data_IF_151594114995
#
_entry.id   IF_151594114995
#
_cell.length_a   1.000
_cell.length_b   1.000
_cell.length_c   1.000
_cell.angle_alpha   90.00
_cell.angle_beta   90.00
_cell.angle_gamma   90.00
#
_symmetry.space_group_name_H-M   'P 1'
#
loop_
_entity.id
_entity.type
_entity.pdbx_description
1 polymer ?
#
# COMPACT_ATOMS: atom_id res chain seq x y z
N UNK A 1 -62.25 70.43 -57.81
CA UNK A 1 -62.37 69.26 -58.84
C UNK A 1 -60.41 69.50 -58.92
N UNK A 2 -59.73 68.29 -58.45
CA UNK A 2 -58.48 67.31 -58.85
C UNK A 2 -58.36 66.14 -58.03
N UNK A 3 -58.78 65.04 -58.12
CA UNK A 3 -58.56 63.77 -58.31
C UNK A 3 -57.53 63.40 -58.66
N UNK A 4 -56.35 63.09 -57.61
CA UNK A 4 -55.35 62.38 -57.30
C UNK A 4 -55.53 61.06 -57.04
N UNK A 5 -55.55 60.13 -58.63
CA UNK A 5 -55.39 58.77 -58.10
C UNK A 5 -53.87 58.24 -57.57
N UNK A 6 -53.55 57.88 -56.25
CA UNK A 6 -52.54 56.77 -56.32
C UNK A 6 -52.81 55.47 -56.57
N UNK A 7 -52.32 54.82 -57.49
CA UNK A 7 -52.36 53.43 -58.02
C UNK A 7 -51.19 52.99 -57.01
N UNK A 8 -52.42 52.21 -56.51
CA UNK A 8 -51.71 50.61 -55.78
C UNK A 8 -50.80 49.95 -56.30
N UNK A 9 -49.43 50.30 -56.71
CA UNK A 9 -48.55 49.12 -57.35
C UNK A 9 -48.75 48.05 -56.40
N UNK A 10 -49.30 46.77 -56.28
CA UNK A 10 -48.73 45.22 -55.38
C UNK A 10 -47.94 44.58 -55.98
N UNK A 11 -46.88 44.67 -54.77
CA UNK A 11 -45.09 44.09 -55.31
C UNK A 11 -45.97 42.98 -55.75
N UNK A 12 -45.44 42.17 -56.83
CA UNK A 12 -45.18 40.62 -57.64
C UNK A 12 -43.40 40.20 -56.99
N UNK A 13 -43.87 39.17 -56.62
CA UNK A 13 -43.61 38.40 -55.65
C UNK A 13 -42.28 37.83 -56.70
N UNK A 14 -41.09 38.09 -56.52
CA UNK A 14 -39.77 37.84 -57.08
C UNK A 14 -39.39 36.20 -56.76
N UNK A 15 -39.34 35.38 -57.78
CA UNK A 15 -38.81 34.30 -57.82
C UNK A 15 -37.61 34.21 -56.99
N UNK A 16 -37.62 33.29 -55.99
CA UNK A 16 -36.82 32.66 -55.07
C UNK A 16 -35.64 31.66 -56.19
N UNK A 17 -34.29 32.61 -56.58
CA UNK A 17 -33.07 31.48 -57.56
C UNK A 17 -33.00 31.16 -56.38
N UNK A 18 -32.95 30.24 -55.28
CA UNK A 18 -32.19 28.79 -54.86
C UNK A 18 -30.91 28.50 -55.38
N UNK A 19 -29.98 29.55 -55.45
CA UNK A 19 -28.78 28.74 -55.89
C UNK A 19 -28.13 27.69 -55.31
N UNK A 20 -28.35 26.67 -56.48
CA UNK A 20 -28.12 25.35 -56.35
C UNK A 20 -26.46 25.18 -55.42
N UNK A 21 -25.55 26.01 -55.07
CA UNK A 21 -24.44 26.61 -54.59
C UNK A 21 -24.69 26.76 -53.39
N UNK A 22 -26.38 27.25 -52.90
CA UNK A 22 -26.27 27.32 -51.61
C UNK A 22 -27.03 26.25 -50.73
N UNK A 23 -27.88 25.33 -51.63
CA UNK A 23 -28.03 23.70 -51.28
C UNK A 23 -27.06 23.10 -50.98
N UNK A 24 -26.16 22.95 -52.20
CA UNK A 24 -24.40 22.09 -51.91
C UNK A 24 -23.87 22.16 -50.74
N UNK A 25 -24.22 23.75 -50.45
CA UNK A 25 -23.71 24.52 -49.11
C UNK A 25 -24.09 23.85 -47.79
N UNK A 26 -25.51 24.00 -47.79
CA UNK A 26 -26.06 23.46 -46.50
C UNK A 26 -26.18 22.12 -46.55
N UNK A 27 -25.90 21.36 -47.26
CA UNK A 27 -25.84 20.02 -47.41
C UNK A 27 -24.54 19.49 -46.73
N UNK A 28 -23.70 19.91 -47.28
CA UNK A 28 -22.04 20.06 -46.88
C UNK A 28 -21.84 20.43 -44.96
N UNK A 29 -22.11 21.12 -44.41
CA UNK A 29 -22.32 22.13 -43.16
C UNK A 29 -23.24 20.98 -42.24
N UNK A 30 -24.69 20.39 -43.22
CA UNK A 30 -25.27 18.88 -42.43
C UNK A 30 -24.85 18.07 -42.35
N UNK A 31 -23.98 17.06 -43.21
CA UNK A 31 -22.99 16.27 -43.10
C UNK A 31 -21.79 16.35 -42.08
N UNK A 32 -21.30 17.94 -42.21
CA UNK A 32 -20.02 17.91 -41.05
C UNK A 32 -20.89 17.71 -39.31
N UNK A 33 -22.12 18.28 -39.29
CA UNK A 33 -22.56 18.33 -38.30
C UNK A 33 -22.88 16.57 -37.67
N UNK A 34 -23.33 16.17 -38.85
CA UNK A 34 -23.36 14.50 -38.41
C UNK A 34 -22.29 13.84 -38.17
N UNK A 35 -21.48 14.25 -38.79
CA UNK A 35 -20.11 13.54 -38.65
C UNK A 35 -19.25 13.65 -37.57
N UNK A 36 -19.43 15.26 -37.14
CA UNK A 36 -18.74 15.26 -35.75
C UNK A 36 -19.79 15.24 -34.37
N UNK A 37 -21.33 14.81 -34.58
CA UNK A 37 -22.36 14.26 -33.55
C UNK A 37 -21.65 12.97 -33.43
N UNK A 38 -21.53 12.03 -35.13
CA UNK A 38 -21.08 10.66 -34.44
C UNK A 38 -19.47 10.22 -34.05
N UNK A 39 -18.71 11.18 -34.24
CA UNK A 39 -17.14 11.23 -33.62
C UNK A 39 -17.34 11.65 -32.27
N UNK A 40 -18.24 12.15 -31.89
CA UNK A 40 -18.67 12.37 -30.10
C UNK A 40 -19.15 11.44 -29.52
N UNK A 41 -20.20 10.84 -30.25
CA UNK A 41 -21.03 9.83 -29.29
C UNK A 41 -19.99 8.13 -29.37
N UNK A 42 -18.97 7.93 -30.43
CA UNK A 42 -17.96 7.21 -30.45
C UNK A 42 -16.89 7.31 -29.20
N UNK A 43 -16.14 8.76 -29.35
CA UNK A 43 -15.32 9.22 -27.85
C UNK A 43 -15.95 8.88 -27.06
N UNK A 44 -17.53 9.16 -26.44
CA UNK A 44 -17.96 8.43 -25.21
C UNK A 44 -18.27 7.28 -25.10
N UNK A 45 -18.83 6.35 -25.75
CA UNK A 45 -18.09 5.04 -26.20
C UNK A 45 -17.11 4.46 -25.65
N UNK A 46 -15.82 4.62 -26.39
CA UNK A 46 -15.10 4.63 -25.89
C UNK A 46 -14.13 5.16 -24.77
N UNK A 47 -14.82 5.99 -24.00
CA UNK A 47 -14.11 6.82 -22.92
C UNK A 47 -14.80 5.34 -21.60
N UNK A 48 -16.02 5.23 -21.89
CA UNK A 48 -16.97 4.45 -21.06
C UNK A 48 -16.16 3.10 -21.14
N UNK A 49 -16.17 2.05 -21.94
CA UNK A 49 -14.92 0.80 -22.03
C UNK A 49 -13.67 1.23 -21.36
N UNK A 50 -13.02 2.39 -21.28
CA UNK A 50 -11.52 2.38 -20.85
C UNK A 50 -12.24 2.25 -19.75
N UNK A 51 -13.24 3.19 -18.90
CA UNK A 51 -13.19 2.98 -17.96
C UNK A 51 -13.63 1.76 -16.95
N UNK A 52 -14.88 0.95 -17.34
CA UNK A 52 -15.20 -0.59 -17.44
C UNK A 52 -13.70 -1.12 -17.40
N UNK A 53 -12.89 -1.32 -17.99
CA UNK A 53 -11.68 -2.21 -18.45
C UNK A 53 -10.36 -1.73 -17.06
N UNK A 54 -10.65 -0.46 -16.96
CA UNK A 54 -9.73 -0.31 -15.82
C UNK A 54 -9.96 -0.38 -14.45
N UNK A 55 -11.52 -0.75 -14.47
CA UNK A 55 -11.83 -0.99 -13.06
C UNK A 55 -11.78 -2.24 -13.02
N UNK A 56 -12.43 -3.39 -13.77
CA UNK A 56 -11.62 -5.35 -14.21
C UNK A 56 -10.36 -5.43 -13.85
N UNK A 57 -9.36 -4.56 -14.47
CA UNK A 57 -7.97 -4.41 -14.42
C UNK A 57 -7.68 -4.28 -12.83
N UNK A 58 -8.67 -3.46 -12.16
CA UNK A 58 -7.96 -2.77 -10.73
C UNK A 58 -8.91 -4.16 -9.92
N UNK A 59 -9.59 -4.42 -10.02
CA UNK A 59 -10.38 -5.98 -9.31
C UNK A 59 -9.69 -7.12 -9.62
N UNK A 60 -8.72 -7.49 -10.61
CA UNK A 60 -8.64 -8.87 -11.21
C UNK A 60 -6.92 -8.53 -9.96
N UNK A 61 -6.26 -7.11 -10.30
CA UNK A 61 -4.77 -6.73 -9.71
C UNK A 61 -5.42 -7.17 -7.90
N UNK A 62 -6.11 -6.75 -7.13
CA UNK A 62 -6.67 -6.81 -5.88
C UNK A 62 -6.61 -8.40 -5.62
N UNK A 63 -7.13 -8.86 -6.48
CA UNK A 63 -7.52 -10.58 -6.23
C UNK A 63 -6.08 -11.25 -6.27
N UNK A 64 -5.81 -11.15 -6.92
CA UNK A 64 -3.89 -11.44 -7.37
C UNK A 64 -2.93 -10.72 -6.25
N UNK A 65 -3.10 -10.16 -5.55
CA UNK A 65 -2.14 -9.22 -4.68
C UNK A 65 -1.39 -8.39 -5.68
N UNK A 66 -1.69 -8.19 -6.94
CA UNK A 66 -0.89 -7.66 -7.72
C UNK A 66 -0.64 -5.84 -7.25
N UNK A 67 0.45 -4.99 -7.30
CA UNK A 67 0.54 -3.87 -6.59
C UNK A 67 -0.09 -2.55 -7.65
N UNK A 68 -1.04 -1.89 -7.50
CA UNK A 68 -1.38 -1.07 -8.36
C UNK A 68 -0.69 0.52 -7.82
N UNK A 69 -0.05 0.56 -9.31
CA UNK A 69 0.88 1.84 -8.91
C UNK A 69 -0.05 2.57 -10.33
N UNK A 70 -0.42 4.01 -9.42
CA UNK A 70 -1.38 4.96 -10.00
C UNK A 70 -0.11 6.17 -10.13
N UNK A 71 0.80 7.03 -9.35
CA UNK A 71 1.69 7.40 -9.02
C UNK A 71 3.21 7.12 -9.42
N UNK A 72 4.01 7.03 -10.13
CA UNK A 72 5.75 6.58 -9.92
C UNK A 72 6.33 7.43 -9.02
N UNK A 73 5.61 7.83 -8.35
CA UNK A 73 6.98 8.75 -6.91
C UNK A 73 6.66 8.51 -6.08
N UNK A 74 5.66 7.74 -5.68
CA UNK A 74 4.84 7.51 -4.35
C UNK A 74 5.46 6.19 -3.96
N UNK A 75 5.52 5.48 -2.69
CA UNK A 75 5.83 4.19 -2.51
C UNK A 75 4.77 3.66 -2.08
N UNK A 76 4.35 2.30 -3.07
CA UNK A 76 3.68 1.64 -2.63
C UNK A 76 3.82 0.26 -1.68
N UNK A 77 2.45 -0.14 -1.33
CA UNK A 77 2.95 -1.53 -0.39
C UNK A 77 1.30 -1.93 -0.48
N UNK A 78 1.63 -3.12 -0.71
CA UNK A 78 0.35 -4.10 -0.65
C UNK A 78 1.16 -5.72 0.55
N UNK A 79 0.16 -5.51 1.34
CA UNK A 79 0.33 -6.98 2.17
C UNK A 79 0.26 -8.37 1.03
N UNK A 80 0.54 -9.62 1.32
CA UNK A 80 0.03 -10.43 0.49
C UNK A 80 0.02 -11.60 1.46
N UNK A 81 -0.69 -12.50 0.92
CA UNK A 81 -1.42 -13.86 2.25
C UNK A 81 -0.11 -14.47 2.49
N UNK A 82 0.70 -14.39 3.71
CA UNK A 82 1.36 -15.53 3.87
C UNK A 82 0.81 -17.19 4.22
N UNK A 83 1.62 -18.00 3.63
CA UNK A 83 1.37 -19.36 4.46
C UNK A 83 1.26 -19.81 6.15
N UNK A 84 2.15 -19.20 6.08
CA UNK A 84 2.73 -19.31 7.66
C UNK A 84 2.34 -18.41 8.41
N UNK A 85 1.96 -18.34 9.63
CA UNK A 85 1.14 -17.71 10.54
C UNK A 85 2.52 -16.70 11.15
N UNK A 86 3.62 -16.84 11.32
CA UNK A 86 4.93 -16.06 11.85
C UNK A 86 6.09 -15.61 10.82
N UNK A 87 5.09 -15.81 9.75
CA UNK A 87 5.60 -14.87 8.10
C UNK A 87 4.79 -13.82 7.77
N UNK A 88 5.41 -12.58 7.83
CA UNK A 88 4.79 -11.42 7.27
C UNK A 88 5.27 -11.17 5.77
N UNK A 89 4.23 -11.08 4.81
CA UNK A 89 4.86 -11.07 3.31
C UNK A 89 4.25 -9.52 2.91
N UNK A 90 4.77 -8.70 2.30
CA UNK A 90 4.61 -7.50 1.63
C UNK A 90 5.23 -7.07 -0.02
N UNK A 91 4.41 -6.62 -0.85
CA UNK A 91 4.89 -6.48 -2.02
C UNK A 91 5.14 -4.95 -2.36
N UNK A 92 6.37 -4.38 -2.64
CA UNK A 92 6.30 -2.66 -2.32
C UNK A 92 7.10 -2.71 -3.56
N UNK A 93 6.48 -1.14 -3.87
CA UNK A 93 6.68 -0.45 -5.07
C UNK A 93 7.69 0.81 -4.36
N UNK A 94 8.72 1.06 -4.53
CA UNK A 94 10.21 2.05 -4.62
C UNK A 94 10.35 2.42 -5.93
N UNK A 95 9.81 4.51 -5.94
CA UNK A 95 9.91 5.12 -6.72
C UNK A 95 11.40 5.31 -6.64
N UNK A 96 12.06 5.96 -8.92
CA UNK A 96 13.08 6.24 -9.07
C UNK A 96 13.75 7.13 -8.47
N UNK A 97 14.84 7.23 -8.54
CA UNK A 97 16.06 8.77 -8.76
C UNK A 97 16.23 8.60 -6.63
N UNK A 98 16.11 7.53 -6.10
CA UNK A 98 16.83 7.63 -4.62
C UNK A 98 17.29 5.60 -4.49
N UNK A 99 17.64 5.77 -3.47
CA UNK A 99 18.29 4.24 -2.64
C UNK A 99 17.34 4.69 -1.48
N UNK A 100 17.13 3.57 -0.99
CA UNK A 100 15.99 3.18 0.43
C UNK A 100 16.74 1.83 1.03
N UNK A 101 16.54 2.11 2.18
CA UNK A 101 16.72 0.97 3.23
C UNK A 101 15.45 0.06 4.03
N UNK A 102 15.56 -1.05 3.94
CA UNK A 102 14.79 -2.19 5.07
C UNK A 102 15.26 -2.02 6.16
N UNK A 103 14.69 -1.22 7.45
CA UNK A 103 15.10 -1.28 8.67
C UNK A 103 14.19 -2.27 9.02
N UNK A 104 14.74 -2.59 10.44
CA UNK A 104 14.15 -3.41 11.25
C UNK A 104 14.68 -2.85 13.06
N UNK A 105 13.69 -3.00 14.10
CA UNK A 105 14.39 -2.60 15.28
C UNK A 105 13.70 -3.58 16.29
N UNK A 106 14.51 -3.92 17.24
CA UNK A 106 13.83 -4.80 18.38
C UNK A 106 13.96 -4.49 19.53
N UNK A 107 13.91 -2.66 19.80
CA UNK A 107 13.67 -2.18 20.66
C UNK A 107 12.67 -2.38 21.41
N UNK A 108 12.56 -3.30 23.21
CA UNK A 108 11.02 -3.01 23.50
C UNK A 108 10.34 -4.32 24.03
N UNK A 109 11.40 -5.65 23.82
CA UNK A 109 10.71 -7.38 24.26
C UNK A 109 11.90 -6.87 25.86
N UNK A 110 11.17 -7.18 26.83
CA UNK A 110 11.73 -7.01 28.01
C UNK A 110 12.84 -7.11 28.30
N UNK A 111 13.92 -5.74 28.70
CA UNK A 111 15.03 -6.10 28.68
C UNK A 111 15.64 -6.88 29.49
N UNK A 112 16.45 -7.68 28.80
CA UNK A 112 16.92 -8.81 29.24
C UNK A 112 17.81 -7.85 30.17
N UNK A 113 18.00 -8.43 31.47
CA UNK A 113 18.18 -7.59 32.84
C UNK A 113 20.13 -7.19 32.90
N UNK A 114 20.79 -7.19 31.33
CA UNK A 114 22.09 -7.12 31.37
C UNK A 114 21.82 -5.69 30.60
N UNK A 115 22.07 -4.91 31.33
CA UNK A 115 22.65 -3.56 30.84
C UNK A 115 23.71 -3.11 29.73
N UNK A 116 24.85 -4.43 29.72
CA UNK A 116 26.02 -4.66 28.58
C UNK A 116 25.07 -4.74 27.40
N UNK A 117 24.23 -5.20 27.12
CA UNK A 117 23.74 -6.09 25.83
C UNK A 117 23.42 -4.31 24.95
N UNK A 118 24.83 -3.72 24.58
CA UNK A 118 24.39 -2.77 23.56
C UNK A 118 23.83 -3.02 22.47
N UNK A 119 22.84 -2.06 22.54
CA UNK A 119 21.95 -2.14 20.86
C UNK A 119 22.51 -2.17 19.87
N UNK A 120 23.03 -3.42 18.61
CA UNK A 120 23.61 -3.42 17.70
C UNK A 120 22.85 -2.14 16.52
N UNK A 121 23.06 -1.56 15.83
CA UNK A 121 22.84 -0.57 15.13
C UNK A 121 22.11 -1.11 13.78
N UNK A 122 20.40 -0.32 14.05
CA UNK A 122 19.69 -1.13 12.85
C UNK A 122 20.71 -1.64 11.65
N UNK A 123 20.75 -2.83 11.51
CA UNK A 123 21.26 -3.26 10.04
C UNK A 123 20.34 -3.14 9.11
N UNK A 124 20.13 -3.10 7.96
CA UNK A 124 19.17 -2.59 7.06
C UNK A 124 19.82 -3.01 5.98
N UNK A 125 18.65 -3.43 5.03
CA UNK A 125 19.08 -4.18 3.81
C UNK A 125 18.99 -3.03 2.55
N UNK A 126 19.88 -2.38 1.91
CA UNK A 126 19.71 -1.41 0.61
C UNK A 126 19.10 -1.95 -0.30
N UNK A 127 17.84 -1.22 -0.75
CA UNK A 127 17.45 -1.05 -2.32
C UNK A 127 17.42 -0.17 -2.76
N UNK A 128 17.95 -0.75 -4.12
CA UNK A 128 17.84 0.64 -5.27
C UNK A 128 16.04 0.39 -5.59
N UNK A 129 15.56 1.73 -6.33
CA UNK A 129 14.50 1.73 -7.48
C UNK A 129 14.06 0.46 -7.48
N UNK A 130 12.29 0.55 -7.61
CA UNK A 130 11.84 -0.88 -8.07
C UNK A 130 10.93 -1.40 -7.59
N UNK A 131 10.14 -3.02 -7.89
CA UNK A 131 9.20 -3.78 -6.83
C UNK A 131 9.96 -4.73 -6.50
N UNK A 132 9.69 -5.06 -4.97
CA UNK A 132 10.42 -5.93 -4.42
C UNK A 132 9.44 -6.92 -3.65
N UNK A 133 9.46 -7.91 -3.14
CA UNK A 133 8.59 -8.74 -1.98
C UNK A 133 9.92 -8.49 -1.11
N UNK A 134 8.96 -8.00 0.17
CA UNK A 134 9.64 -7.89 1.49
C UNK A 134 9.14 -9.48 2.34
N UNK A 135 9.81 -10.30 3.05
CA UNK A 135 9.30 -11.40 3.72
C UNK A 135 10.11 -11.20 4.87
N UNK A 136 9.30 -11.10 6.09
CA UNK A 136 10.18 -11.00 7.67
C UNK A 136 9.33 -12.64 8.07
N UNK A 137 10.31 -13.48 9.20
CA UNK A 137 10.11 -15.08 9.24
C UNK A 137 10.50 -14.94 10.50
N UNK A 138 10.28 -15.41 11.61
CA UNK A 138 10.92 -15.97 13.07
C UNK A 138 11.61 -17.19 12.29
N UNK A 139 12.46 -17.76 13.05
CA UNK A 139 12.54 -18.86 12.59
C UNK A 139 13.37 -19.62 13.66
N UNK A 140 13.37 -20.89 14.49
CA UNK A 140 13.39 -21.77 15.32
C UNK A 140 14.67 -23.19 15.03
N UNK A 141 15.90 -22.54 15.43
CA UNK A 141 16.62 -23.67 15.12
C UNK A 141 17.07 -24.79 16.45
N UNK A 142 16.60 -25.45 16.63
CA UNK A 142 17.26 -26.42 17.29
C UNK A 142 18.48 -27.12 17.37
N UNK A 143 19.17 -26.55 17.99
CA UNK A 143 21.14 -26.79 18.31
C UNK A 143 20.89 -28.30 19.12
N UNK A 144 22.23 -28.64 19.19
CA UNK A 144 21.99 -29.56 20.09
C UNK A 144 23.18 -28.83 21.30
N UNK A 145 24.00 -27.68 21.12
CA UNK A 145 24.31 -26.64 22.03
C UNK A 145 23.47 -25.60 22.92
N UNK A 146 22.85 -25.03 21.91
CA UNK A 146 21.75 -24.06 22.35
C UNK A 146 20.97 -23.87 21.63
N UNK A 147 19.63 -23.87 21.43
CA UNK A 147 18.27 -23.54 20.85
C UNK A 147 18.42 -21.94 20.61
N UNK A 148 18.26 -21.47 19.63
CA UNK A 148 18.42 -19.93 19.22
C UNK A 148 17.64 -19.76 18.06
N UNK A 149 16.36 -18.77 18.24
CA UNK A 149 15.79 -17.70 17.47
C UNK A 149 16.24 -16.82 16.07
N UNK A 150 15.81 -17.42 14.84
CA UNK A 150 16.28 -15.80 14.23
C UNK A 150 15.40 -15.27 13.39
N UNK A 151 15.95 -13.80 13.66
CA UNK A 151 14.70 -13.18 12.58
C UNK A 151 15.27 -12.90 11.39
N UNK A 152 14.47 -13.57 10.49
CA UNK A 152 15.27 -13.77 8.77
C UNK A 152 14.17 -12.58 7.68
N UNK A 153 15.28 -11.51 7.42
CA UNK A 153 14.16 -10.48 6.59
C UNK A 153 14.96 -10.72 5.13
N UNK A 154 13.87 -10.63 3.74
CA UNK A 154 14.51 -10.98 2.47
C UNK A 154 13.15 -9.69 1.97
N UNK A 155 14.81 -9.34 1.40
CA UNK A 155 13.64 -8.26 0.20
C UNK A 155 14.53 -9.02 -1.08
N UNK A 156 13.62 -9.42 -2.00
CA UNK A 156 14.02 -9.83 -3.43
C UNK A 156 13.64 -9.45 -4.70
N UNK A 157 13.81 -8.78 -5.70
CA UNK A 157 13.31 -8.41 -7.27
C UNK A 157 14.03 -9.19 -7.88
N UNK A 158 13.74 -9.65 -9.22
CA UNK A 158 14.28 -9.68 -10.26
C UNK A 158 15.89 -9.87 -10.61
N UNK A 159 16.76 -10.81 -10.42
CA UNK A 159 18.16 -10.32 -10.39
C UNK A 159 18.59 -8.85 -9.25
N UNK A 160 17.71 -8.88 -8.14
CA UNK A 160 18.39 -8.19 -6.94
C UNK A 160 17.85 -8.48 -5.68
N UNK A 161 18.74 -8.83 -4.72
CA UNK A 161 17.55 -8.91 -3.55
C UNK A 161 18.69 -8.67 -2.54
N UNK A 162 18.37 -8.54 -0.85
CA UNK A 162 19.19 -8.75 0.43
C UNK A 162 18.75 -9.75 1.39
N UNK A 163 19.22 -10.18 2.10
CA UNK A 163 18.67 -10.83 3.21
C UNK A 163 19.41 -10.55 4.58
N UNK A 164 18.80 -10.09 5.40
CA UNK A 164 19.26 -10.32 6.62
C UNK A 164 18.97 -11.28 7.62
N UNK A 165 20.14 -11.98 7.94
CA UNK A 165 19.70 -12.98 9.46
C UNK A 165 20.32 -12.34 10.87
N UNK A 166 19.49 -12.51 11.64
CA UNK A 166 19.62 -11.80 13.04
C UNK A 166 19.35 -12.95 13.72
N UNK A 167 20.13 -13.66 14.61
CA UNK A 167 20.38 -14.68 15.73
C UNK A 167 19.30 -13.87 17.11
N UNK A 168 18.52 -13.82 17.49
CA UNK A 168 18.18 -13.36 19.04
C UNK A 168 18.66 -13.97 20.03
N UNK A 169 18.99 -13.15 21.21
CA UNK A 169 19.35 -14.03 22.35
C UNK A 169 18.52 -15.28 22.68
N UNK A 170 19.31 -16.29 23.59
CA UNK A 170 18.85 -17.55 23.62
C UNK A 170 17.91 -17.42 24.93
N UNK A 171 17.67 -16.52 25.74
CA UNK A 171 16.57 -15.44 26.24
C UNK A 171 15.56 -14.73 25.42
N UNK A 172 14.95 -15.58 24.34
CA UNK A 172 14.67 -15.75 23.12
C UNK A 172 13.27 -14.86 23.94
N UNK A 173 12.18 -13.61 23.67
CA UNK A 173 11.21 -13.65 23.86
C UNK A 173 10.70 -14.70 24.02
N UNK A 174 9.83 -14.25 25.53
CA UNK A 174 9.30 -15.38 25.58
C UNK A 174 7.95 -15.54 24.78
N UNK A 175 7.19 -14.66 24.05
CA UNK A 175 6.19 -14.71 22.90
C UNK A 175 6.67 -15.71 21.62
N UNK A 176 7.81 -15.44 21.64
CA UNK A 176 8.51 -16.42 20.14
C UNK A 176 8.34 -17.93 20.81
N UNK A 177 8.33 -18.49 21.82
CA UNK A 177 8.24 -19.66 22.65
C UNK A 177 6.68 -19.73 22.80
N UNK A 178 5.85 -18.99 22.83
CA UNK A 178 4.29 -19.09 23.51
C UNK A 178 3.53 -19.69 23.09
N UNK A 179 2.58 -20.33 23.49
CA UNK A 179 1.76 -21.02 23.13
C UNK A 179 0.59 -20.31 22.28
N UNK A 180 0.21 -20.42 21.18
CA UNK A 180 -1.25 -19.64 20.66
C UNK A 180 -2.39 -20.13 21.22
N UNK A 181 -2.95 -19.12 22.02
CA UNK A 181 -3.88 -19.88 22.88
C UNK A 181 -5.55 -18.75 21.90
N UNK A 182 -4.82 -18.19 20.70
CA UNK A 182 -5.84 -17.78 20.16
C UNK A 182 -5.51 -16.68 19.22
N UNK A 183 -6.13 -16.04 18.77
CA UNK A 183 -6.19 -14.86 17.21
C UNK A 183 -5.23 -14.33 18.07
N UNK A 184 -4.13 -14.23 17.49
CA UNK A 184 -3.25 -13.08 18.24
C UNK A 184 -2.59 -13.47 19.25
N UNK A 185 -3.39 -14.15 20.75
CA UNK A 185 -2.76 -14.32 21.56
C UNK A 185 -2.07 -15.05 22.48
N UNK A 186 -1.26 -15.04 23.28
CA UNK A 186 -0.15 -15.80 23.42
C UNK A 186 0.23 -16.06 24.44
N UNK A 187 0.07 -17.10 24.95
CA UNK A 187 1.10 -17.48 26.53
C UNK A 187 1.93 -17.59 26.76
N UNK A 188 2.68 -16.60 27.97
CA UNK A 188 4.23 -16.80 27.93
C UNK A 188 4.26 -17.82 29.24
N UNK A 189 5.57 -17.92 29.01
CA UNK A 189 5.93 -19.37 29.96
C UNK A 189 6.04 -18.41 31.10
N UNK A 190 5.56 -18.71 32.24
CA UNK A 190 5.58 -18.31 33.68
C UNK A 190 7.02 -18.55 34.12
N UNK A 191 7.26 -16.67 34.99
CA UNK A 191 8.49 -16.92 35.43
C UNK A 191 9.05 -17.20 36.76
N UNK A 192 8.51 -18.04 37.56
CA UNK A 192 8.68 -18.82 38.26
C UNK A 192 7.63 -19.63 38.78
N UNK A 193 7.79 -21.19 39.30
CA UNK A 193 7.28 -22.39 39.26
C UNK A 193 5.83 -21.58 40.19
N UNK A 194 4.72 -21.89 39.87
CA UNK A 194 2.99 -21.22 40.86
C UNK A 194 3.02 -20.04 40.25
N UNK A 195 3.12 -19.48 39.28
CA UNK A 195 2.77 -17.96 38.45
C UNK A 195 1.97 -18.53 37.73
N UNK A 196 0.98 -17.43 37.56
CA UNK A 196 0.36 -17.48 36.27
C UNK A 196 0.93 -17.07 34.69
N UNK A 197 0.44 -17.69 34.20
CA UNK A 197 1.24 -17.47 32.73
C UNK A 197 0.55 -15.89 32.26
N UNK A 198 1.57 -15.27 31.84
CA UNK A 198 1.12 -14.00 31.40
C UNK A 198 0.73 -14.13 30.17
N UNK A 199 -0.43 -13.14 29.87
CA UNK A 199 -0.95 -13.93 28.43
C UNK A 199 -0.55 -12.34 27.63
N UNK A 200 -0.03 -12.57 26.59
CA UNK A 200 0.05 -11.31 25.72
C UNK A 200 -0.93 -11.00 24.40
N UNK A 201 -1.46 -10.18 24.53
CA UNK A 201 -1.84 -10.44 22.90
C UNK A 201 -0.93 -9.14 22.17
N UNK A 202 -0.94 -10.29 20.73
CA UNK A 202 -0.41 -9.18 20.01
C UNK A 202 -1.17 -8.51 18.80
N UNK A 203 -0.59 -7.42 19.09
CA UNK A 203 -1.59 -6.44 17.67
C UNK A 203 -0.51 -6.36 15.96
N UNK A 204 -0.54 -6.78 15.74
CA UNK A 204 0.16 -6.54 13.96
C UNK A 204 -0.63 -4.95 13.72
N UNK A 205 0.04 -4.09 14.11
CA UNK A 205 -0.24 -2.19 13.91
C UNK A 205 0.82 -2.14 12.72
N UNK A 206 -0.15 -1.39 11.79
CA UNK A 206 0.41 -1.09 10.57
C UNK A 206 -0.24 -0.72 9.50
N UNK A 207 -0.48 0.47 9.45
CA UNK A 207 -1.33 0.97 8.19
C UNK A 207 -2.14 0.33 6.55
N UNK A 208 -0.33 -0.73 6.52
CA UNK A 208 -0.52 -2.07 5.45
C UNK A 208 -1.54 -2.83 5.88
N UNK A 209 -2.21 -3.35 6.52
CA UNK A 209 -2.02 -4.58 7.05
C UNK A 209 -4.25 -4.27 7.21
N UNK A 210 -4.45 -3.64 7.17
CA UNK A 210 -5.90 -3.46 7.08
C UNK A 210 -6.55 -2.53 6.07
N UNK A 211 -5.28 -2.08 5.16
CA UNK A 211 -5.60 -1.64 3.82
C UNK A 211 -5.01 -2.53 2.62
N UNK A 212 -5.84 -3.10 1.58
CA UNK A 212 -4.86 -4.04 0.90
C UNK A 212 -4.00 -2.94 0.08
N UNK A 213 -3.78 -2.08 0.06
CA UNK A 213 -2.75 -1.54 -0.91
C UNK A 213 -2.69 0.24 0.26
N UNK A 214 -1.59 0.73 0.42
CA UNK A 214 -1.41 1.92 1.04
C UNK A 214 -0.77 2.50 0.10
N UNK A 215 -0.42 4.08 -0.36
CA UNK A 215 0.16 4.69 -0.55
C UNK A 215 0.94 5.70 0.26
N UNK A 216 2.33 6.09 -0.02
CA UNK A 216 3.07 6.98 0.93
C UNK A 216 3.95 7.87 0.22
N UNK A 217 4.30 9.30 0.91
CA UNK A 217 5.45 9.92 -0.03
C UNK A 217 6.63 8.92 0.28
N UNK A 218 7.60 9.71 -0.93
CA UNK A 218 8.76 8.79 -1.21
C UNK A 218 9.69 9.91 0.23
N UNK A 219 9.80 10.75 1.14
CA UNK A 219 10.20 11.29 2.04
C UNK A 219 9.74 10.57 2.98
N UNK A 220 8.64 9.86 3.15
CA UNK A 220 7.95 8.74 4.59
C UNK A 220 8.64 7.81 4.90
N UNK A 221 8.62 7.68 6.31
CA UNK A 221 8.90 6.58 6.77
C UNK A 221 8.08 5.50 6.69
N UNK A 222 8.22 4.53 6.15
CA UNK A 222 6.85 3.35 5.64
C UNK A 222 7.22 2.21 6.86
N UNK A 223 6.00 2.15 7.66
CA UNK A 223 6.03 0.65 8.85
C UNK A 223 5.22 -0.14 7.94
N UNK A 224 6.10 -1.12 7.66
CA UNK A 224 5.40 -2.48 7.11
C UNK A 224 4.57 -3.50 7.92
N UNK A 225 5.18 -3.57 9.72
CA UNK A 225 5.00 -4.13 10.24
C UNK A 225 5.33 -3.82 11.90
N UNK A 226 4.38 -3.34 12.84
CA UNK A 226 4.86 -3.21 13.97
C UNK A 226 4.54 -4.08 15.36
N UNK A 227 4.72 -5.36 15.87
CA UNK A 227 4.58 -6.08 16.63
C UNK A 227 3.98 -4.98 18.08
N UNK A 228 2.57 -4.86 18.58
CA UNK A 228 3.12 -4.63 20.04
C UNK A 228 1.94 -5.61 21.26
N UNK A 229 2.29 -5.60 22.18
CA UNK A 229 2.13 -6.46 23.68
C UNK A 229 1.35 -5.66 24.35
N UNK A 230 0.38 -6.61 24.83
CA UNK A 230 -0.56 -6.05 25.66
C UNK A 230 -0.37 -7.37 26.81
N UNK A 231 -0.68 -6.42 28.40
CA UNK A 231 -0.85 -7.43 29.52
C UNK A 231 -2.33 -7.03 29.72
N UNK A 232 -3.13 -8.24 29.45
CA UNK A 232 -4.69 -8.11 30.08
C UNK A 232 -4.76 -8.31 31.95
N UNK A 233 -4.04 -8.87 32.09
CA UNK A 233 -4.13 -9.17 34.32
C UNK A 233 -3.88 -8.21 34.41
N UNK A 234 -3.40 -6.54 33.95
CA UNK A 234 -3.45 -5.82 35.17
C UNK A 234 -4.57 -4.97 35.38
N UNK A 235 -5.39 -5.21 37.42
CA UNK A 235 -6.06 -4.64 37.21
C UNK A 235 -5.99 -2.84 37.44
N UNK A 236 -5.17 -2.15 37.55
CA UNK A 236 -5.48 -0.78 37.76
C UNK A 236 -5.12 0.04 36.93
N UNK A 237 -6.45 -0.58 35.67
CA UNK A 237 -6.38 0.63 34.12
C UNK A 237 -7.86 1.43 33.92
N UNK A 238 -8.07 2.14 35.06
CA UNK A 238 -9.02 3.04 35.35
C UNK A 238 -8.31 4.07 35.40
N UNK A 239 -8.34 5.50 34.07
CA UNK A 239 -7.63 6.55 33.87
C UNK A 239 -6.20 6.83 33.68
N UNK A 240 -5.82 6.42 32.34
CA UNK A 240 -4.41 7.02 32.35
C UNK A 240 -3.42 6.52 31.40
N UNK A 241 -3.44 5.86 30.52
CA UNK A 241 -2.73 5.14 29.22
C UNK A 241 -1.81 4.21 29.42
N UNK A 242 -1.97 3.28 29.66
CA UNK A 242 -0.84 2.47 28.91
C UNK A 242 -0.75 2.23 27.33
N UNK A 243 0.65 2.43 27.41
CA UNK A 243 0.87 2.77 25.42
C UNK A 243 1.22 1.29 25.59
N UNK A 244 0.86 0.64 24.25
CA UNK A 244 1.54 -0.77 23.42
C UNK A 244 2.97 -0.39 23.63
N UNK A 245 3.27 -1.80 24.29
CA UNK A 245 4.94 -1.52 24.17
C UNK A 245 5.43 -2.17 22.37
N UNK A 246 5.72 -1.14 21.94
CA UNK A 246 6.37 -1.92 20.42
C UNK A 246 7.46 -2.99 20.33
N UNK A 247 7.06 -4.17 20.32
CA UNK A 247 8.20 -5.40 20.39
C UNK A 247 9.44 -5.65 19.59
N UNK A 248 8.48 -5.31 18.14
CA UNK A 248 9.62 -5.38 16.92
C UNK A 248 8.88 -4.00 15.73
N UNK A 249 9.73 -3.48 15.35
CA UNK A 249 9.35 -2.75 14.40
C UNK A 249 10.39 -3.03 13.02
N UNK A 250 9.43 -3.36 11.94
CA UNK A 250 10.11 -3.39 10.22
C UNK A 250 9.32 -2.00 9.69
N UNK A 251 10.31 -1.46 8.91
CA UNK A 251 9.96 -0.13 7.95
C UNK A 251 10.91 -0.40 6.90
N UNK A 252 10.71 0.85 6.38
CA UNK A 252 11.85 1.18 4.94
C UNK A 252 11.61 3.01 4.87
N UNK A 253 12.76 3.27 5.11
CA UNK A 253 13.13 4.53 4.88
C UNK A 253 13.92 4.57 3.80
N UNK A 254 14.05 6.19 3.28
CA UNK A 254 15.02 6.90 2.48
C UNK A 254 16.34 6.84 2.89
N UNK A 255 17.40 6.20 2.35
CA UNK A 255 18.90 6.31 2.83
C UNK A 255 19.52 7.72 2.86
N UNK A 256 20.31 7.90 3.88
CA UNK A 256 20.52 9.77 3.63
C UNK A 256 21.57 9.30 2.54
N UNK A 257 21.50 10.56 1.71
CA UNK A 257 22.43 10.91 0.78
C UNK A 257 23.24 11.21 1.48
N UNK A 258 24.95 11.14 1.22
CA UNK A 258 26.06 11.50 1.95
C UNK A 258 26.40 11.99 1.45
N UNK A 259 27.04 13.44 1.31
CA UNK A 259 27.00 14.93 1.32
C UNK A 259 28.31 14.55 0.28
#
# INVERSE_FOLDING_TARGET
>A
MNTTDQATTNPSPRPLRFSILALLGLMTVCALFVALFAMIGERAKWKAQTVTLREELRQLRQANQLLNVVDPRKIYVCAMVSPFERMGRWRVHLPEGRDYRVKYDWKDLPPDRDPTNKYHPVSGIKLPPGTYTISQTFQFTPSQNKSQWRICITASKPGHGGRIRHGLPVNAPSWLVANNVGRNQFELPPLSEGETPQRISFRTSGPVLNTPQSEFDFDEQVSLVTYEAYDPSSPSQTSGKLLPQEVFHLWIEKEPQQP
#
